data_IF_577235559037
#
_entry.id   IF_577235559037
#
_cell.length_a   1.000
_cell.length_b   1.000
_cell.length_c   1.000
_cell.angle_alpha   90.00
_cell.angle_beta   90.00
_cell.angle_gamma   90.00
#
_symmetry.space_group_name_H-M   'P 1'
#
loop_
_entity.id
_entity.type
_entity.pdbx_description
1 polymer ?
#
# COMPACT_ATOMS: atom_id res chain seq x y z
N UNK A 1 20.14 4.29 -0.09
CA UNK A 1 19.52 2.14 0.06
C UNK A 1 18.27 2.42 0.69
N UNK A 2 17.30 2.15 0.03
CA UNK A 2 15.69 2.37 0.57
C UNK A 2 15.93 0.61 1.18
N UNK A 3 15.21 0.47 2.33
CA UNK A 3 15.05 -0.90 3.20
C UNK A 3 13.95 -0.83 2.60
N UNK A 4 13.15 -2.06 2.38
CA UNK A 4 11.87 -2.97 2.57
C UNK A 4 12.12 -4.27 3.48
N UNK A 5 10.63 -4.41 4.16
CA UNK A 5 10.77 -5.29 4.90
C UNK A 5 9.46 -6.13 4.65
N UNK A 6 10.24 -7.46 3.86
CA UNK A 6 9.51 -8.54 3.35
C UNK A 6 7.90 -9.40 4.52
N UNK A 7 6.60 -9.52 3.64
CA UNK A 7 6.43 -10.42 4.33
C UNK A 7 6.06 -9.81 5.82
N UNK A 8 5.55 -8.75 5.81
CA UNK A 8 5.44 -8.32 7.60
C UNK A 8 3.69 -8.68 8.08
N UNK A 9 4.19 -9.13 9.27
CA UNK A 9 2.67 -9.72 10.22
C UNK A 9 2.39 -8.18 10.76
N UNK A 10 1.34 -7.94 10.86
CA UNK A 10 0.48 -6.78 11.14
C UNK A 10 -0.76 -6.98 11.83
N UNK A 11 -1.34 -7.70 13.22
CA UNK A 11 -2.35 -8.04 13.58
C UNK A 11 -2.57 -9.66 12.95
N UNK A 12 -3.59 -10.22 12.89
CA UNK A 12 -3.73 -11.32 12.09
C UNK A 12 -3.41 -11.28 10.57
N UNK A 13 -3.27 -10.06 10.16
CA UNK A 13 -3.04 -10.09 8.30
C UNK A 13 -1.28 -10.06 8.26
N UNK A 14 -0.98 -10.23 7.33
CA UNK A 14 0.61 -10.24 6.39
C UNK A 14 0.45 -9.19 5.30
N UNK A 15 1.17 -8.19 4.89
CA UNK A 15 1.41 -7.60 3.67
C UNK A 15 3.12 -8.07 3.32
N UNK A 16 2.81 -7.28 1.94
CA UNK A 16 3.99 -8.46 0.98
C UNK A 16 5.43 -7.76 1.28
N UNK A 17 4.99 -6.52 1.35
CA UNK A 17 6.01 -5.39 1.30
C UNK A 17 5.89 -3.56 2.67
N UNK A 18 6.50 -4.13 3.48
CA UNK A 18 6.15 -2.27 3.79
C UNK A 18 7.98 -1.70 3.86
N UNK A 19 7.65 -0.25 3.41
CA UNK A 19 8.65 0.55 2.99
C UNK A 19 8.95 1.42 4.60
N UNK A 20 9.10 1.52 5.58
CA UNK A 20 8.89 2.27 6.77
C UNK A 20 9.42 4.25 6.40
N UNK A 21 11.04 4.30 5.69
CA UNK A 21 10.98 5.45 5.01
C UNK A 21 10.37 6.16 4.45
N UNK A 22 9.41 5.76 3.79
CA UNK A 22 8.25 6.04 2.62
C UNK A 22 6.93 5.67 3.30
N UNK A 23 6.69 5.17 4.78
CA UNK A 23 5.25 5.19 5.10
C UNK A 23 4.51 4.45 4.22
N UNK A 24 5.03 3.60 3.49
CA UNK A 24 4.38 2.48 2.30
C UNK A 24 4.13 1.14 2.75
N UNK A 25 2.52 0.63 2.34
CA UNK A 25 2.64 -0.76 2.51
C UNK A 25 2.34 -0.92 0.89
N UNK A 26 3.31 -2.05 0.65
CA UNK A 26 3.13 -2.51 -1.18
C UNK A 26 2.26 -4.17 -0.93
N UNK A 27 1.21 -4.01 -1.43
CA UNK A 27 0.48 -5.45 -2.39
C UNK A 27 0.38 -5.94 -3.07
N UNK A 28 0.63 -7.29 -3.21
CA UNK A 28 0.62 -7.95 -4.26
C UNK A 28 -0.58 -8.56 -4.48
N UNK A 29 -1.95 -8.22 -5.17
CA UNK A 29 -2.97 -8.62 -5.02
C UNK A 29 -3.56 -9.92 -6.18
N UNK A 30 -4.05 -10.86 -6.45
CA UNK A 30 -4.18 -11.80 -7.17
C UNK A 30 -5.69 -11.47 -7.90
N UNK A 31 -6.55 -10.93 -7.50
CA UNK A 31 -7.54 -10.16 -7.30
C UNK A 31 -8.68 -9.37 -6.65
N UNK A 32 -8.98 -8.52 -7.16
CA UNK A 32 -9.69 -7.65 -6.30
C UNK A 32 -11.26 -8.25 -6.67
N UNK A 33 -11.62 -8.46 -5.22
CA UNK A 33 -12.81 -9.55 -5.29
C UNK A 33 -13.68 -8.63 -4.87
N UNK A 34 -14.43 -8.51 -6.08
CA UNK A 34 -15.87 -8.04 -5.93
C UNK A 34 -17.56 -8.40 -5.27
N UNK A 35 -17.36 -7.34 -4.52
CA UNK A 35 -18.77 -7.72 -3.68
C UNK A 35 -18.55 -6.72 -2.50
N UNK A 36 -19.74 -6.49 -1.75
CA UNK A 36 -19.74 -5.48 -1.05
C UNK A 36 -19.46 -5.43 0.66
N UNK A 37 -19.73 -6.95 0.58
CA UNK A 37 -19.41 -7.62 1.81
C UNK A 37 -17.87 -7.98 2.21
N UNK A 38 -17.12 -8.18 0.87
CA UNK A 38 -15.30 -8.38 1.04
C UNK A 38 -15.19 -6.85 0.82
N UNK A 39 -15.35 -5.97 -0.23
CA UNK A 39 -15.07 -4.55 -0.33
C UNK A 39 -14.92 -3.84 1.53
N UNK A 40 -15.71 -4.18 1.97
CA UNK A 40 -16.20 -3.30 3.30
C UNK A 40 -14.77 -4.30 4.41
N UNK A 41 -14.62 -5.71 4.58
CA UNK A 41 -13.73 -6.37 4.88
C UNK A 41 -12.07 -6.06 4.71
N UNK A 42 -11.73 -5.94 3.37
CA UNK A 42 -10.85 -4.98 2.92
C UNK A 42 -10.34 -4.11 2.85
N UNK A 43 -11.66 -3.17 3.17
CA UNK A 43 -11.32 -1.67 3.69
C UNK A 43 -11.16 -1.30 4.87
N UNK A 44 -11.40 -1.95 6.23
CA UNK A 44 -11.31 -2.38 7.60
C UNK A 44 -10.27 -2.70 7.53
N UNK A 45 -9.43 -3.98 7.18
CA UNK A 45 -8.01 -4.06 7.21
C UNK A 45 -7.34 -3.16 6.66
N UNK A 46 -7.36 -2.37 5.53
CA UNK A 46 -6.16 -1.72 5.13
C UNK A 46 -6.20 -0.39 6.28
N UNK A 47 -7.54 -0.41 6.76
CA UNK A 47 -7.31 1.17 8.15
C UNK A 47 -6.51 0.57 9.00
N UNK A 48 -6.74 -0.55 9.49
CA UNK A 48 -6.54 -1.18 10.76
C UNK A 48 -5.30 -1.06 10.40
N UNK A 49 -4.32 -1.57 8.91
CA UNK A 49 -3.04 -1.33 8.80
C UNK A 49 -2.55 -0.49 8.74
N UNK A 50 -2.81 0.50 8.56
CA UNK A 50 -2.49 1.66 7.57
C UNK A 50 -2.34 2.68 9.45
N UNK A 51 -3.05 2.42 10.13
CA UNK A 51 -3.00 3.40 11.38
C UNK A 51 -2.39 2.59 12.05
N UNK A 52 -2.38 1.09 12.04
CA UNK A 52 -0.82 0.50 13.04
C UNK A 52 0.58 0.76 12.69
N UNK A 53 1.04 0.83 10.94
CA UNK A 53 1.68 1.14 10.73
C UNK A 53 2.42 2.79 10.04
N UNK A 54 1.45 3.68 10.31
CA UNK A 54 1.17 4.99 10.40
C UNK A 54 1.65 4.98 8.25
N UNK A 55 1.03 4.29 7.78
CA UNK A 55 1.44 3.93 6.42
C UNK A 55 0.12 3.98 5.11
N UNK A 56 0.43 4.61 3.89
CA UNK A 56 -0.49 3.78 3.35
C UNK A 56 -0.09 2.91 2.39
N UNK A 57 -1.40 1.91 2.22
CA UNK A 57 -1.52 0.91 1.80
C UNK A 57 -2.07 1.14 -0.01
N UNK A 58 -0.83 0.54 -0.65
CA UNK A 58 -0.66 0.52 -1.95
C UNK A 58 -0.71 -1.00 -2.71
N UNK A 59 -1.97 -0.99 -3.40
CA UNK A 59 -2.09 -2.33 -3.99
C UNK A 59 -1.43 -2.61 -5.59
N UNK A 60 -1.40 -3.64 -6.07
CA UNK A 60 -0.70 -3.78 -7.28
C UNK A 60 -1.03 -4.93 -7.92
N UNK A 61 -2.13 -5.26 -8.97
CA UNK A 61 -2.67 -6.71 -9.47
C UNK A 61 -1.34 -7.64 -10.02
N UNK A 62 -1.80 -8.84 -9.44
CA UNK A 62 -0.35 -10.38 -9.97
C UNK A 62 -0.25 -10.16 -11.51
N UNK A 63 -1.36 -9.39 -12.07
CA UNK A 63 -1.34 -9.40 -13.53
C UNK A 63 -0.55 -8.61 -14.41
N UNK A 64 -0.31 -7.26 -13.28
CA UNK A 64 0.34 -6.31 -13.75
C UNK A 64 2.14 -6.24 -13.13
N UNK A 65 2.38 -7.48 -12.19
CA UNK A 65 3.95 -7.26 -12.03
C UNK A 65 4.51 -7.41 -13.42
N UNK A 66 4.27 -8.95 -13.94
CA UNK A 66 5.32 -9.86 -14.67
C UNK A 66 5.46 -8.55 -15.98
N UNK A 67 3.71 -7.90 -16.53
CA UNK A 67 3.94 -6.96 -17.55
C UNK A 67 4.49 -5.31 -17.07
N UNK A 68 4.16 -4.85 -15.64
CA UNK A 68 4.62 -3.77 -15.74
C UNK A 68 5.30 -3.24 -14.18
N UNK A 69 5.77 -3.79 -13.90
CA UNK A 69 6.70 -3.90 -12.60
C UNK A 69 7.31 -2.70 -12.49
N UNK A 70 7.52 -1.86 -13.67
CA UNK A 70 7.97 -0.46 -13.52
C UNK A 70 6.86 0.75 -13.24
N UNK A 71 5.56 0.24 -13.35
CA UNK A 71 4.36 1.22 -12.75
C UNK A 71 4.53 0.75 -11.03
N UNK A 72 5.49 0.44 -10.20
CA UNK A 72 5.30 0.51 -9.17
C UNK A 72 6.06 1.98 -8.70
N UNK A 73 7.29 2.42 -9.41
CA UNK A 73 7.71 3.32 -9.22
C UNK A 73 7.51 4.93 -9.37
N UNK A 74 6.03 4.81 -10.31
CA UNK A 74 5.32 5.97 -10.74
C UNK A 74 4.09 5.73 -9.74
N UNK A 75 3.50 4.54 -9.21
CA UNK A 75 2.41 4.33 -7.89
C UNK A 75 2.86 5.57 -7.05
N UNK A 76 4.22 4.89 -6.23
CA UNK A 76 4.85 5.42 -5.16
C UNK A 76 5.10 6.86 -5.49
N UNK A 77 5.55 7.20 -5.98
CA UNK A 77 5.65 8.59 -6.70
C UNK A 77 4.31 9.02 -6.42
N UNK A 78 3.53 8.97 -7.44
CA UNK A 78 2.15 9.79 -6.71
C UNK A 78 1.71 10.19 -5.25
N UNK A 79 2.07 8.99 -4.90
CA UNK A 79 1.59 8.51 -2.97
C UNK A 79 2.75 9.88 -2.42
N UNK A 80 3.75 9.79 -2.63
CA UNK A 80 4.75 10.75 -1.82
C UNK A 80 4.25 12.24 -2.60
N UNK A 81 3.90 12.74 -3.45
CA UNK A 81 3.35 14.16 -4.46
C UNK A 81 2.63 14.08 -3.85
N UNK A 82 1.43 13.66 -3.63
CA UNK A 82 0.25 14.13 -2.81
C UNK A 82 0.56 14.20 -1.03
N UNK A 83 1.02 13.64 -0.91
CA UNK A 83 1.83 14.05 0.89
C UNK A 83 2.55 15.46 0.80
N UNK A 84 3.46 15.45 -0.18
CA UNK A 84 4.13 16.96 -0.03
C UNK A 84 3.02 18.13 -0.44
N UNK A 85 2.31 18.06 -1.52
CA UNK A 85 0.98 18.93 -1.43
C UNK A 85 0.40 18.89 -0.15
N UNK A 86 -0.18 18.13 0.26
CA UNK A 86 -0.54 17.98 1.77
C UNK A 86 -0.56 19.18 2.85
N UNK A 87 0.73 18.94 2.93
CA UNK A 87 2.10 19.21 3.95
C UNK A 87 1.75 20.43 3.42
N UNK A 88 2.39 20.75 2.02
CA UNK A 88 2.33 22.53 1.66
C UNK A 88 0.62 23.24 2.07
N UNK A 89 -0.15 22.74 1.79
CA UNK A 89 -1.50 23.64 1.82
C UNK A 89 -1.86 23.13 3.53
N UNK A 90 -1.20 22.73 4.56
CA UNK A 90 -1.59 23.30 6.08
C UNK A 90 -1.24 24.51 6.64
N UNK A 91 -2.37 25.43 6.68
CA UNK A 91 -2.17 26.63 7.20
C UNK A 91 -0.82 26.52 8.46
#
# INVERSE_FOLDING_TARGET
KVVAQHQVRVFDYRVDFYVPEMKVVLEIDGSIYHGKDVEQREHTRDELISEKLGCEVIRITTDNINKNVTKLLPAISVVLKNRKRKASIKP
#
